data_IF_363356879957
#
_entry.id   IF_363356879957
#
_cell.length_a   1.000
_cell.length_b   1.000
_cell.length_c   1.000
_cell.angle_alpha   90.00
_cell.angle_beta   90.00
_cell.angle_gamma   90.00
#
_symmetry.space_group_name_H-M   'P 1'
#
loop_
_entity.id
_entity.type
_entity.pdbx_description
1 polymer ?
#
# COMPACT_ATOMS: atom_id res chain seq x y z
N UNK A 1 22.46 58.15 11.22
CA UNK A 1 21.14 58.97 10.46
C UNK A 1 20.53 58.22 9.11
N UNK A 2 20.17 57.88 8.40
CA UNK A 2 19.47 57.72 7.17
C UNK A 2 18.42 56.57 7.40
N UNK A 3 17.54 57.04 7.09
CA UNK A 3 16.00 55.39 7.33
C UNK A 3 15.32 55.41 6.43
N UNK A 4 15.38 54.46 5.83
CA UNK A 4 14.87 54.15 4.61
C UNK A 4 13.59 53.27 4.43
N UNK A 5 12.48 54.01 4.86
CA UNK A 5 11.07 53.47 4.74
C UNK A 5 10.24 52.96 3.90
N UNK A 6 9.69 52.01 3.81
CA UNK A 6 8.58 51.26 3.31
C UNK A 6 8.69 50.90 1.63
N UNK A 7 7.98 49.51 1.53
CA UNK A 7 6.30 50.03 1.25
C UNK A 7 6.48 48.01 1.17
N UNK A 8 5.23 47.89 2.04
CA UNK A 8 4.49 46.28 2.36
C UNK A 8 3.27 46.96 1.27
N UNK A 9 3.04 45.77 0.73
CA UNK A 9 1.78 45.24 -0.14
C UNK A 9 0.99 44.84 0.64
N UNK A 10 -0.44 44.64 0.91
CA UNK A 10 -1.15 43.98 1.10
C UNK A 10 -1.94 42.99 -0.29
N UNK A 11 -1.43 41.84 -0.27
CA UNK A 11 -2.22 41.23 -1.16
C UNK A 11 -3.89 40.59 -0.62
N UNK A 12 -4.97 40.81 -1.24
CA UNK A 12 -6.34 40.67 -1.07
C UNK A 12 -6.66 39.05 -0.87
N UNK A 13 -7.20 38.76 0.10
CA UNK A 13 -8.19 37.36 -0.22
C UNK A 13 -8.82 37.55 -0.94
N UNK A 14 -9.23 36.61 -1.92
CA UNK A 14 -10.49 36.17 -2.77
C UNK A 14 -10.80 34.55 -2.55
N UNK A 15 -11.71 34.60 -1.56
CA UNK A 15 -12.40 32.83 -1.18
C UNK A 15 -12.88 32.53 -2.45
N UNK A 16 -12.59 30.90 -2.80
CA UNK A 16 -13.05 29.81 -3.87
C UNK A 16 -14.23 29.35 -3.03
N UNK A 17 -15.42 29.19 -3.14
CA UNK A 17 -16.18 28.35 -2.67
C UNK A 17 -16.17 26.80 -2.98
N UNK A 18 -16.11 26.13 -1.82
CA UNK A 18 -15.93 24.85 -2.01
C UNK A 18 -17.27 23.98 -2.46
N UNK A 19 -16.51 23.55 -3.92
CA UNK A 19 -17.63 22.18 -4.90
C UNK A 19 -17.85 21.00 -3.72
N UNK A 20 -18.71 21.04 -2.78
CA UNK A 20 -19.22 19.66 -2.24
C UNK A 20 -19.71 18.57 -3.27
N UNK A 21 -18.64 17.60 -3.68
CA UNK A 21 -18.90 16.45 -4.46
C UNK A 21 -19.56 15.36 -3.03
N UNK A 22 -20.87 15.07 -3.34
CA UNK A 22 -21.67 14.17 -2.15
C UNK A 22 -20.81 12.49 -2.42
N UNK A 23 -20.29 12.34 -0.79
CA UNK A 23 -20.42 10.71 -0.37
C UNK A 23 -21.26 10.12 -0.73
N UNK A 24 -21.40 9.33 -1.75
CA UNK A 24 -22.11 7.96 -1.56
C UNK A 24 -21.68 7.18 -0.16
N UNK A 25 -22.83 6.89 0.39
CA UNK A 25 -23.36 6.42 1.86
C UNK A 25 -23.67 5.00 1.16
N UNK A 26 -22.88 4.15 1.40
CA UNK A 26 -23.04 2.65 0.75
C UNK A 26 -23.36 2.22 2.19
N UNK A 27 -24.92 2.04 2.85
CA UNK A 27 -25.49 1.42 4.27
C UNK A 27 -25.29 -0.24 3.94
N UNK A 28 -24.53 -0.42 4.60
CA UNK A 28 -24.56 -1.98 4.54
C UNK A 28 -25.47 -2.40 5.73
N UNK A 29 -26.45 -2.76 6.07
CA UNK A 29 -27.20 -2.92 7.55
C UNK A 29 -27.02 -4.05 7.54
N UNK A 30 -26.27 -4.03 9.08
CA UNK A 30 -26.26 -6.03 10.35
C UNK A 30 -27.84 -5.55 10.13
N UNK A 31 -28.23 -6.57 9.78
CA UNK A 31 -29.65 -7.58 10.17
C UNK A 31 -28.82 -8.74 10.92
N UNK A 32 -28.83 -8.53 12.17
CA UNK A 32 -29.03 -9.74 12.99
C UNK A 32 -30.56 -10.56 12.93
N UNK A 33 -30.30 -12.03 12.55
CA UNK A 33 -31.62 -13.00 12.97
C UNK A 33 -31.02 -13.47 14.10
N UNK A 34 -31.41 -13.33 15.27
CA UNK A 34 -31.34 -14.42 16.34
C UNK A 34 -32.55 -15.45 15.73
N UNK A 35 -32.18 -16.79 15.64
CA UNK A 35 -32.40 -18.46 15.62
C UNK A 35 -32.74 -19.19 16.63
N UNK A 36 -33.72 -19.24 17.56
CA UNK A 36 -33.98 -19.83 18.65
C UNK A 36 -33.77 -21.18 18.35
N UNK A 37 -33.15 -21.60 19.64
CA UNK A 37 -33.03 -22.63 20.35
C UNK A 37 -34.24 -23.90 20.11
N UNK A 38 -34.21 -24.82 19.26
CA UNK A 38 -35.41 -25.60 19.67
C UNK A 38 -34.48 -27.13 19.92
N UNK A 39 -34.78 -27.71 21.08
CA UNK A 39 -34.61 -28.87 21.46
C UNK A 39 -35.48 -29.71 20.81
N UNK A 40 -34.66 -31.19 20.15
CA UNK A 40 -35.44 -32.07 19.40
C UNK A 40 -34.35 -33.31 19.55
N UNK A 41 -35.20 -34.72 20.12
CA UNK A 41 -34.49 -35.62 19.67
C UNK A 41 -32.93 -36.49 20.12
N UNK A 42 -32.82 -37.41 20.91
CA UNK A 42 -31.49 -38.12 20.95
C UNK A 42 -31.04 -39.05 19.84
N UNK A 43 -30.28 -38.79 19.22
CA UNK A 43 -29.84 -39.40 17.96
C UNK A 43 -30.19 -40.87 17.94
N UNK A 44 -30.38 -41.89 16.80
CA UNK A 44 -30.67 -43.27 16.68
C UNK A 44 -29.54 -43.28 16.61
N UNK A 45 -29.22 -44.94 17.52
CA UNK A 45 -27.58 -44.94 17.92
C UNK A 45 -27.94 -46.13 16.81
N UNK A 46 -26.88 -45.51 15.85
CA UNK A 46 -26.37 -46.73 14.18
C UNK A 46 -25.16 -47.45 14.93
N UNK A 47 -25.30 -48.61 14.55
CA UNK A 47 -24.10 -49.43 14.99
C UNK A 47 -22.96 -49.22 14.00
N UNK A 48 -21.88 -48.62 15.39
CA UNK A 48 -20.72 -48.35 14.55
C UNK A 48 -20.24 -49.78 14.17
N UNK A 49 -20.19 -49.93 12.39
CA UNK A 49 -19.19 -50.97 11.94
C UNK A 49 -17.92 -50.60 12.14
N UNK A 50 -17.67 -51.12 12.80
CA UNK A 50 -15.55 -50.61 13.28
C UNK A 50 -14.83 -51.06 11.87
N UNK A 51 -15.39 -52.05 10.73
CA UNK A 51 -14.77 -52.18 9.96
C UNK A 51 -14.42 -50.99 8.37
N UNK A 52 -15.48 -49.93 8.63
CA UNK A 52 -15.42 -49.00 7.67
C UNK A 52 -14.36 -47.75 8.45
N UNK A 53 -13.21 -48.31 8.34
CA UNK A 53 -11.86 -47.40 8.05
C UNK A 53 -11.87 -46.70 6.03
N UNK A 54 -12.55 -45.74 6.68
CA UNK A 54 -12.99 -44.66 5.40
C UNK A 54 -11.25 -44.21 4.82
N UNK A 55 -10.96 -45.32 3.70
CA UNK A 55 -9.97 -45.10 2.86
C UNK A 55 -9.80 -43.84 2.44
N UNK A 56 -9.65 -43.21 3.07
CA UNK A 56 -9.81 -41.21 2.75
C UNK A 56 -7.78 -41.63 1.43
N UNK A 57 -8.52 -41.17 0.26
CA UNK A 57 -7.63 -41.14 -1.07
C UNK A 57 -6.29 -40.46 -0.29
N UNK A 58 -5.17 -40.52 -0.36
CA UNK A 58 -4.16 -39.45 0.32
C UNK A 58 -3.87 -38.83 -0.33
N UNK A 59 -4.37 -37.63 0.29
CA UNK A 59 -4.48 -36.37 -0.56
C UNK A 59 -2.80 -35.93 -1.17
N UNK A 60 -2.99 -36.18 -2.35
CA UNK A 60 -1.04 -35.67 -2.87
C UNK A 60 -1.16 -34.41 -2.24
N UNK A 61 -0.08 -33.92 -1.78
CA UNK A 61 0.06 -32.63 -1.16
C UNK A 61 0.68 -31.96 -2.99
N UNK A 62 -0.65 -30.78 -3.19
CA UNK A 62 -0.82 -30.19 -4.27
C UNK A 62 0.74 -29.65 -4.10
N UNK A 63 1.76 -29.62 -5.17
CA UNK A 63 3.03 -28.74 -4.92
C UNK A 63 2.25 -27.21 -5.60
N UNK A 64 3.01 -26.51 -4.70
CA UNK A 64 2.56 -24.97 -4.69
C UNK A 64 2.99 -24.46 -6.41
N UNK A 65 2.41 -24.30 -6.92
CA UNK A 65 2.68 -23.55 -8.23
C UNK A 65 3.72 -22.43 -7.93
N UNK A 66 4.69 -22.66 -8.89
CA UNK A 66 6.09 -21.63 -8.77
C UNK A 66 5.61 -20.14 -8.96
N UNK A 67 5.54 -19.50 -8.13
CA UNK A 67 4.88 -18.02 -7.98
C UNK A 67 5.82 -17.26 -9.46
N UNK A 68 4.73 -16.44 -10.40
CA UNK A 68 5.17 -15.87 -11.59
C UNK A 68 6.40 -14.70 -11.17
N UNK A 69 7.32 -14.08 -11.93
CA UNK A 69 8.10 -12.91 -11.19
C UNK A 69 7.30 -11.37 -10.64
N UNK A 70 6.22 -11.24 -11.17
CA UNK A 70 5.79 -10.02 -10.74
C UNK A 70 4.97 -10.53 -8.75
N UNK A 71 4.73 -11.88 -9.08
CA UNK A 71 4.32 -12.17 -7.46
C UNK A 71 5.40 -12.34 -6.44
N UNK A 72 6.62 -12.65 -7.28
CA UNK A 72 7.79 -12.72 -6.19
C UNK A 72 8.32 -11.65 -6.20
N UNK A 73 8.05 -10.45 -7.08
CA UNK A 73 8.72 -8.58 -6.39
C UNK A 73 7.73 -8.53 -5.58
N UNK A 74 6.52 -8.94 -5.50
CA UNK A 74 5.21 -8.38 -4.32
C UNK A 74 5.47 -8.59 -3.34
N UNK A 75 5.82 -10.17 -3.38
CA UNK A 75 6.06 -10.56 -1.85
C UNK A 75 7.34 -10.05 -1.46
N UNK A 76 8.67 -9.70 -2.10
CA UNK A 76 10.02 -9.52 -1.66
C UNK A 76 9.81 -8.11 -1.36
N UNK A 77 8.47 -7.16 -1.73
CA UNK A 77 8.19 -5.80 -1.62
C UNK A 77 7.59 -5.84 -0.07
N UNK A 78 6.99 -6.66 -0.18
CA UNK A 78 5.83 -6.77 1.96
C UNK A 78 6.68 -7.29 2.73
N UNK A 79 7.54 -8.28 2.57
CA UNK A 79 8.59 -8.48 3.69
C UNK A 79 9.72 -6.82 3.96
N UNK A 80 10.15 -6.56 2.57
CA UNK A 80 11.15 -5.40 2.80
C UNK A 80 10.33 -4.48 3.93
N UNK A 81 9.49 -4.23 2.94
CA UNK A 81 8.27 -2.98 4.31
C UNK A 81 8.11 -3.60 5.35
N UNK A 82 7.40 -4.47 5.74
CA UNK A 82 7.38 -5.04 7.40
C UNK A 82 8.91 -5.27 7.55
N UNK A 83 9.72 -5.44 7.65
CA UNK A 83 11.24 -4.94 8.17
C UNK A 83 11.41 -3.73 8.30
N UNK A 84 10.32 -2.75 8.08
CA UNK A 84 10.72 -1.48 7.74
C UNK A 84 11.98 -0.84 6.81
N UNK A 85 11.78 -1.59 5.63
CA UNK A 85 12.75 -0.84 4.46
C UNK A 85 12.26 -0.85 3.43
N UNK A 86 12.65 0.18 3.36
CA UNK A 86 11.91 0.76 1.32
C UNK A 86 11.73 -0.11 0.18
N UNK A 87 11.03 -0.89 -0.66
CA UNK A 87 10.95 -1.94 -1.18
C UNK A 87 12.31 -1.35 -2.44
N UNK A 88 12.86 -0.28 -2.44
CA UNK A 88 14.36 0.16 -3.33
C UNK A 88 15.34 -0.56 -3.08
N UNK A 89 15.10 -0.71 -1.76
CA UNK A 89 16.28 -1.66 -1.07
C UNK A 89 16.44 -3.00 -1.96
N UNK A 90 15.43 -3.84 -2.68
CA UNK A 90 15.96 -4.91 -3.22
C UNK A 90 16.97 -4.73 -4.49
N UNK A 91 17.00 -3.36 -5.19
CA UNK A 91 17.67 -2.88 -6.03
C UNK A 91 19.16 -2.41 -5.70
N UNK A 92 18.77 -1.14 -4.90
CA UNK A 92 19.74 -0.67 -4.00
C UNK A 92 21.22 -1.96 -3.37
N UNK A 93 22.24 -1.59 -3.38
CA UNK A 93 23.23 -1.73 -2.45
C UNK A 93 23.14 -1.97 -1.30
N UNK A 94 22.57 -1.14 -0.38
CA UNK A 94 22.23 -0.64 0.59
C UNK A 94 20.87 -0.49 1.36
N UNK A 95 20.82 -0.51 2.41
CA UNK A 95 19.81 -0.86 3.34
C UNK A 95 19.11 0.88 2.99
N UNK A 96 17.67 1.23 2.52
CA UNK A 96 16.73 1.88 2.76
C UNK A 96 15.65 1.93 3.15
N UNK A 97 15.92 2.42 4.81
CA UNK A 97 14.66 2.84 5.62
C UNK A 97 13.83 3.66 5.19
N UNK A 98 12.32 3.22 5.94
CA UNK A 98 11.21 3.55 5.66
C UNK A 98 11.28 4.97 6.68
N UNK A 99 10.86 6.27 6.48
CA UNK A 99 10.44 7.33 7.52
C UNK A 99 9.90 6.86 8.62
N UNK A 100 10.31 7.77 9.77
CA UNK A 100 9.23 7.37 10.67
C UNK A 100 7.92 7.54 10.43
N UNK A 101 7.47 8.62 9.72
CA UNK A 101 5.82 9.05 9.55
C UNK A 101 5.55 8.23 8.01
N UNK A 102 6.18 7.34 7.59
CA UNK A 102 5.59 6.54 6.40
C UNK A 102 4.68 6.30 6.80
N UNK A 103 3.63 6.12 5.96
CA UNK A 103 2.08 4.77 6.00
C UNK A 103 2.25 3.34 6.14
N UNK A 104 1.56 2.97 6.64
CA UNK A 104 1.97 1.67 6.53
C UNK A 104 1.55 1.25 5.02
N UNK A 105 2.66 -0.39 4.99
CA UNK A 105 2.27 -1.17 3.71
C UNK A 105 1.71 -1.77 3.04
N UNK A 106 0.62 -1.86 4.44
CA UNK A 106 -0.39 -2.97 3.67
C UNK A 106 -1.68 -2.50 3.25
N UNK A 107 -1.97 -0.99 4.25
CA UNK A 107 -2.65 -0.19 3.82
C UNK A 107 -2.87 0.93 3.36
N UNK A 108 -3.51 0.96 1.90
CA UNK A 108 -3.40 2.34 0.76
C UNK A 108 -3.88 3.38 0.99
N UNK A 109 -4.57 3.24 1.56
CA UNK A 109 -5.49 4.63 2.62
C UNK A 109 -5.72 5.49 3.89
N UNK A 110 -4.86 4.19 4.79
CA UNK A 110 -3.72 4.73 5.67
C UNK A 110 -3.45 6.05 6.01
N UNK A 111 -3.50 6.82 6.71
CA UNK A 111 -2.43 7.99 6.85
C UNK A 111 -1.39 7.93 6.58
N UNK A 112 -0.13 8.98 5.68
CA UNK A 112 1.34 9.08 6.37
C UNK A 112 1.58 9.11 5.08
N UNK A 113 2.97 9.29 5.31
CA UNK A 113 3.81 9.81 3.84
C UNK A 113 4.01 8.53 3.16
N UNK A 114 4.10 9.11 1.64
CA UNK A 114 4.04 7.72 0.76
C UNK A 114 4.89 8.37 -0.64
N UNK A 115 5.50 7.59 -1.08
CA UNK A 115 6.40 7.93 -2.25
C UNK A 115 5.85 9.37 -3.42
N UNK A 116 4.54 8.79 -3.68
CA UNK A 116 3.45 9.58 -4.24
C UNK A 116 3.45 10.90 -4.54
N UNK A 117 3.93 11.80 -3.08
CA UNK A 117 3.85 12.99 -2.78
C UNK A 117 5.32 13.51 -2.50
N UNK A 118 6.67 12.54 -2.86
CA UNK A 118 7.96 12.90 -2.37
C UNK A 118 8.59 13.83 -3.69
N UNK A 119 9.32 14.37 -3.45
CA UNK A 119 9.42 15.59 -4.94
C UNK A 119 10.72 15.14 -5.64
N UNK A 120 11.05 13.88 -5.00
CA UNK A 120 12.00 12.83 -5.60
C UNK A 120 11.55 11.95 -6.90
N UNK A 121 10.72 11.48 -6.66
CA UNK A 121 9.61 10.57 -7.60
C UNK A 121 9.45 11.78 -8.85
N UNK A 122 10.01 10.98 -10.03
CA UNK A 122 9.83 11.70 -11.25
C UNK A 122 9.29 10.83 -12.32
N UNK A 123 8.69 10.98 -13.11
CA UNK A 123 8.02 10.12 -14.03
C UNK A 123 9.61 10.23 -15.37
N UNK A 124 9.91 9.13 -15.88
CA UNK A 124 11.43 8.96 -16.50
C UNK A 124 10.87 8.13 -18.07
N UNK A 125 10.56 8.94 -19.22
CA UNK A 125 10.04 8.20 -19.88
C UNK A 125 11.47 7.74 -20.76
N UNK A 126 11.13 6.34 -21.89
CA UNK A 126 11.77 5.53 -22.02
C UNK A 126 11.54 4.84 -22.96
N UNK A 127 11.56 5.05 -24.47
CA UNK A 127 10.65 5.29 -25.45
C UNK A 127 8.89 5.22 -25.50
N UNK A 128 8.30 4.03 -25.39
CA UNK A 128 6.91 4.50 -24.92
C UNK A 128 6.39 4.48 -23.52
N UNK A 129 7.50 3.75 -22.61
CA UNK A 129 6.57 3.43 -21.28
C UNK A 129 7.24 4.66 -20.29
N UNK A 130 6.28 4.83 -19.60
CA UNK A 130 6.74 6.06 -18.07
C UNK A 130 7.16 5.12 -16.97
N UNK A 131 8.20 5.55 -16.86
CA UNK A 131 9.06 4.70 -15.44
C UNK A 131 9.00 5.60 -14.01
N UNK A 132 8.36 5.54 -13.19
CA UNK A 132 7.67 6.70 -11.76
C UNK A 132 9.22 5.91 -11.30
N UNK A 133 10.31 7.16 -11.38
CA UNK A 133 11.98 6.62 -10.41
C UNK A 133 12.03 7.63 -9.62
N UNK A 134 12.55 7.32 -8.60
CA UNK A 134 13.02 7.99 -7.31
C UNK A 134 14.40 8.67 -8.04
N UNK A 135 14.74 10.32 -8.27
CA UNK A 135 15.62 10.97 -8.51
C UNK A 135 16.85 11.56 -7.74
N UNK A 136 16.92 11.20 -6.23
CA UNK A 136 17.74 11.19 -5.46
C UNK A 136 18.63 10.80 -5.44
N UNK A 137 18.77 9.61 -6.16
CA UNK A 137 20.10 9.03 -6.81
C UNK A 137 19.80 8.06 -8.11
N UNK A 138 20.95 8.41 -9.03
CA UNK A 138 21.24 8.02 -10.53
C UNK A 138 21.20 6.72 -10.92
N UNK A 139 21.47 5.94 -9.54
CA UNK A 139 21.48 4.28 -9.83
C UNK A 139 19.97 3.65 -9.67
N UNK A 140 18.95 4.62 -9.51
CA UNK A 140 17.63 3.88 -9.65
C UNK A 140 17.16 4.71 -11.11
N UNK A 141 17.81 5.35 -11.93
CA UNK A 141 17.37 5.61 -13.11
C UNK A 141 17.38 5.02 -14.42
N UNK A 142 16.69 3.42 -14.42
CA UNK A 142 16.82 2.75 -15.32
C UNK A 142 15.66 2.30 -15.58
N UNK A 143 15.76 2.07 -16.97
CA UNK A 143 14.26 1.83 -18.02
C UNK A 143 13.44 0.75 -17.71
N UNK A 144 13.05 0.08 -16.17
CA UNK A 144 12.84 -1.32 -15.89
C UNK A 144 11.75 -0.91 -14.55
N UNK A 145 10.97 -1.85 -14.85
CA UNK A 145 9.65 -1.83 -14.08
C UNK A 145 10.62 -2.50 -12.44
N UNK A 146 11.36 -2.87 -12.54
CA UNK A 146 12.24 -3.63 -11.32
C UNK A 146 12.50 -2.53 -9.71
N UNK A 147 13.24 -1.19 -10.58
CA UNK A 147 13.69 0.15 -9.75
C UNK A 147 12.68 0.94 -9.73
N UNK A 148 11.37 0.83 -10.10
CA UNK A 148 10.20 2.15 -10.06
C UNK A 148 9.70 2.40 -8.34
N UNK A 149 9.57 3.94 -8.56
CA UNK A 149 9.30 4.20 -7.38
C UNK A 149 7.84 4.19 -7.35
N UNK A 150 6.74 3.34 -7.07
CA UNK A 150 5.60 3.73 -7.02
C UNK A 150 4.80 4.56 -6.35
N UNK A 151 3.54 5.56 -6.49
CA UNK A 151 2.83 5.69 -5.45
C UNK A 151 2.10 5.92 -4.06
N UNK A 152 2.28 4.75 -3.87
CA UNK A 152 1.68 4.26 -2.82
C UNK A 152 2.44 3.45 -1.91
N UNK A 153 3.54 3.45 -2.50
CA UNK A 153 4.50 3.04 -1.51
C UNK A 153 5.08 3.91 -0.54
N UNK A 154 5.47 3.22 0.83
CA UNK A 154 5.59 4.15 2.13
C UNK A 154 6.86 4.81 2.00
N UNK A 155 6.73 5.72 2.29
CA UNK A 155 7.85 7.25 1.92
C UNK A 155 9.05 6.78 2.94
N UNK A 156 10.52 7.04 2.03
CA UNK A 156 11.86 6.62 2.41
C UNK A 156 11.93 7.73 3.35
N UNK A 157 13.58 7.16 3.94
CA UNK A 157 13.74 8.09 4.74
C UNK A 157 14.68 9.45 4.04
N UNK A 158 14.83 9.41 3.02
CA UNK A 158 14.87 10.64 1.97
C UNK A 158 13.72 11.28 1.50
N UNK A 159 12.79 10.97 2.02
CA UNK A 159 11.03 11.56 1.71
C UNK A 159 11.28 13.22 1.88
N UNK A 160 11.30 14.19 0.89
CA UNK A 160 11.01 15.46 1.00
C UNK A 160 9.05 15.46 -0.17
N UNK A 161 8.74 16.65 0.93
CA UNK A 161 7.48 16.56 0.40
C UNK A 161 7.38 17.99 -0.85
N UNK A 162 6.48 17.57 -1.78
CA UNK A 162 6.62 18.01 -3.08
C UNK A 162 6.41 20.21 -3.22
N UNK A 163 6.68 20.28 -2.12
CA UNK A 163 6.87 21.61 -1.45
C UNK A 163 5.63 22.61 -1.95
N UNK A 164 4.30 22.19 -2.10
CA UNK A 164 3.09 22.54 -2.00
C UNK A 164 2.78 23.82 -0.79
N UNK A 165 2.96 24.86 -1.17
CA UNK A 165 2.72 26.44 -0.35
C UNK A 165 1.17 25.76 0.80
N UNK A 166 1.28 25.44 1.43
CA UNK A 166 0.52 25.08 2.76
C UNK A 166 -0.50 27.13 2.49
#
# INVERSE_FOLDING_TARGET
>A
MEVISRHSHPISHVDAPSTVTTRTQRSSSNQARGGSNTAAAPPDEHPQDPDQIDMFPALTPVEPEPLTPGARRTQRNSQLAAARLHPLTAVLRSALKLHLDAAPHDDRDAPGLRCGTCRFRRPVHAGAGNYPKCTRTPLLMTHSDASDCRSFWPACAFYENHGGTE
#
